data_IF_134666785401
#
_entry.id   IF_134666785401
#
_cell.length_a   1.000
_cell.length_b   1.000
_cell.length_c   1.000
_cell.angle_alpha   90.00
_cell.angle_beta   90.00
_cell.angle_gamma   90.00
#
_symmetry.space_group_name_H-M   'P 1'
#
loop_
_entity.id
_entity.type
_entity.pdbx_description
1 polymer ?
#
# COMPACT_ATOMS: atom_id res chain seq x y z
N UNK A 1 -7.71 -6.52 19.81
CA UNK A 1 -8.49 -5.47 19.99
C UNK A 1 -9.90 -5.69 19.29
N UNK A 2 -11.24 -5.77 19.44
CA UNK A 2 -12.08 -5.93 18.96
C UNK A 2 -12.73 -4.72 18.79
N UNK A 3 -12.74 -4.61 16.96
CA UNK A 3 -13.60 -3.09 16.63
C UNK A 3 -14.38 -3.74 15.14
N UNK A 4 -15.63 -3.11 15.12
CA UNK A 4 -16.65 -3.36 14.34
C UNK A 4 -15.93 -2.60 12.85
N UNK A 5 -16.47 -3.19 11.97
CA UNK A 5 -16.14 -3.05 10.19
C UNK A 5 -17.59 -1.93 10.15
N UNK A 6 -17.33 -0.97 9.14
CA UNK A 6 -17.83 -0.13 8.72
C UNK A 6 -18.67 -1.23 7.57
N UNK A 7 -20.07 -0.80 7.20
CA UNK A 7 -20.87 -1.38 6.32
C UNK A 7 -20.44 -0.96 4.80
N UNK A 8 -19.97 -1.70 4.23
CA UNK A 8 -19.94 -1.03 2.39
C UNK A 8 -21.40 -0.22 2.10
N UNK A 9 -20.99 0.74 1.45
CA UNK A 9 -21.93 1.87 0.64
C UNK A 9 -22.07 1.10 -0.20
N UNK A 10 -23.15 1.84 -1.04
CA UNK A 10 -23.85 1.04 -1.93
C UNK A 10 -22.92 1.38 -3.39
N UNK A 11 -22.93 -0.14 -4.09
CA UNK A 11 -22.01 0.24 -5.46
C UNK A 11 -20.57 0.66 -5.11
N UNK A 12 -20.25 0.19 -3.97
CA UNK A 12 -18.67 0.25 -3.39
C UNK A 12 -17.62 -0.95 -4.11
N UNK A 13 -18.12 -2.00 -4.53
CA UNK A 13 -17.58 -3.57 -5.60
C UNK A 13 -17.74 -2.82 -6.44
N UNK A 14 -18.74 -2.25 -7.32
CA UNK A 14 -18.57 -1.77 -8.69
C UNK A 14 -17.74 -0.44 -9.11
N UNK A 15 -17.44 0.49 -8.05
CA UNK A 15 -16.92 1.47 -7.97
C UNK A 15 -15.25 0.94 -7.94
N UNK A 16 -15.01 0.22 -7.38
CA UNK A 16 -13.52 -0.37 -7.02
C UNK A 16 -12.87 -0.85 -8.51
N UNK A 17 -14.07 -2.10 -8.92
CA UNK A 17 -13.57 -2.77 -10.26
C UNK A 17 -13.59 -1.89 -11.32
N UNK A 18 -14.57 -0.79 -11.21
CA UNK A 18 -14.21 0.06 -12.35
C UNK A 18 -13.10 0.40 -12.63
N UNK A 19 -12.16 1.24 -11.26
CA UNK A 19 -10.69 1.78 -11.04
C UNK A 19 -10.38 0.90 -11.61
N UNK A 20 -10.17 -0.49 -11.45
CA UNK A 20 -8.76 -1.77 -11.32
C UNK A 20 -9.11 -1.81 -12.78
N UNK A 21 -10.13 -1.74 -13.52
CA UNK A 21 -10.34 -2.40 -14.96
C UNK A 21 -10.14 -0.92 -15.92
N UNK A 22 -9.90 0.40 -15.31
CA UNK A 22 -9.19 1.61 -15.85
C UNK A 22 -7.85 0.95 -15.52
N UNK A 23 -6.90 1.21 -14.91
CA UNK A 23 -5.85 0.46 -14.86
C UNK A 23 -4.93 -0.52 -15.21
N UNK A 24 -5.87 -1.12 -15.05
CA UNK A 24 -5.46 -2.86 -15.82
C UNK A 24 -5.37 -2.52 -17.56
N UNK A 25 -6.20 -1.64 -18.10
CA UNK A 25 -5.86 -1.29 -19.26
C UNK A 25 -5.15 -0.11 -19.38
N UNK A 26 -3.91 0.24 -18.99
CA UNK A 26 -3.36 1.10 -19.19
C UNK A 26 -2.01 0.89 -19.89
N UNK A 27 -1.58 1.05 -20.55
CA UNK A 27 0.14 0.75 -21.43
C UNK A 27 1.06 1.65 -20.16
N UNK A 28 1.86 0.11 -19.34
CA UNK A 28 2.94 0.71 -18.28
C UNK A 28 4.29 1.33 -19.62
N UNK A 29 4.90 0.97 -20.37
CA UNK A 29 5.29 0.98 -20.93
C UNK A 29 6.53 1.15 -19.72
N UNK A 30 7.51 0.39 -18.80
CA UNK A 30 8.23 1.18 -18.03
C UNK A 30 9.50 0.77 -19.01
N UNK A 31 10.28 1.80 -18.15
CA UNK A 31 11.72 2.20 -18.40
C UNK A 31 12.64 2.16 -17.30
N UNK A 32 13.85 0.99 -17.12
CA UNK A 32 14.76 1.39 -16.84
C UNK A 32 15.68 2.02 -16.55
N UNK A 33 16.25 3.03 -15.97
CA UNK A 33 17.90 3.91 -15.35
C UNK A 33 18.41 3.08 -15.05
N UNK A 34 19.65 3.62 -14.73
CA UNK A 34 21.09 3.18 -14.24
C UNK A 34 20.92 2.45 -13.16
N UNK A 35 21.97 1.98 -12.07
CA UNK A 35 22.14 1.28 -11.47
C UNK A 35 21.95 1.98 -10.04
N UNK A 36 21.50 2.44 -9.05
CA UNK A 36 22.11 3.50 -8.23
C UNK A 36 22.92 3.27 -7.12
N UNK A 37 22.20 2.12 -6.25
CA UNK A 37 22.95 1.36 -5.45
C UNK A 37 22.88 -0.12 -5.70
N UNK A 38 23.67 -0.81 -5.03
CA UNK A 38 23.98 -2.43 -4.87
C UNK A 38 23.94 -2.75 -3.86
N UNK A 39 22.92 -3.22 -2.68
CA UNK A 39 23.15 -3.87 -1.44
C UNK A 39 22.19 -5.03 -1.26
N UNK A 40 22.61 -5.62 0.00
CA UNK A 40 21.18 -6.97 0.35
C UNK A 40 20.85 -7.83 -0.68
N UNK A 41 21.87 -7.78 -1.17
CA UNK A 41 21.91 -8.87 -2.33
C UNK A 41 21.06 -8.56 -3.71
N UNK A 42 20.60 -7.25 -3.64
CA UNK A 42 19.83 -6.55 -4.91
C UNK A 42 20.63 -5.28 -5.41
N UNK A 43 20.30 -5.53 -7.10
CA UNK A 43 21.20 -4.19 -7.54
C UNK A 43 19.57 -3.30 -7.66
N UNK A 44 19.61 -1.63 -6.89
CA UNK A 44 18.31 -1.23 -7.20
C UNK A 44 18.74 0.08 -8.60
N UNK A 45 17.73 -0.11 -9.31
CA UNK A 45 18.07 0.61 -10.45
C UNK A 45 16.67 1.79 -10.51
N UNK A 46 16.67 3.36 -11.14
CA UNK A 46 15.95 3.66 -11.39
C UNK A 46 14.74 3.09 -11.87
N UNK A 47 13.47 3.50 -11.83
CA UNK A 47 12.33 2.68 -12.92
C UNK A 47 11.37 4.27 -13.34
N UNK A 48 10.87 4.10 -14.37
CA UNK A 48 9.68 4.82 -14.61
C UNK A 48 8.67 4.01 -15.39
N UNK A 49 7.11 4.53 -15.46
CA UNK A 49 5.88 3.75 -15.88
C UNK A 49 4.91 4.63 -16.45
N UNK A 50 4.07 4.38 -16.52
CA UNK A 50 2.73 5.02 -16.51
C UNK A 50 1.58 4.81 -15.83
N UNK A 51 0.63 5.39 -15.36
CA UNK A 51 -0.33 5.16 -14.70
C UNK A 51 -2.03 5.88 -15.25
N UNK A 52 -2.69 5.75 -14.49
CA UNK A 52 -4.13 6.47 -14.96
C UNK A 52 -3.98 7.37 -15.20
N UNK A 53 -5.24 8.41 -16.10
CA UNK A 53 -4.60 9.86 -16.55
C UNK A 53 -3.67 10.00 -17.35
N UNK A 54 -3.27 9.18 -17.69
CA UNK A 54 -1.91 9.31 -18.66
C UNK A 54 -0.34 9.88 -17.94
N UNK A 55 -0.35 10.33 -16.82
CA UNK A 55 0.94 10.42 -15.90
C UNK A 55 1.97 9.58 -16.00
N UNK A 56 3.47 9.52 -15.85
CA UNK A 56 4.42 8.73 -15.12
C UNK A 56 4.75 8.98 -13.92
N UNK A 57 5.12 7.95 -13.58
CA UNK A 57 5.40 7.62 -12.10
C UNK A 57 6.46 7.20 -12.02
N UNK A 58 7.68 7.49 -10.88
CA UNK A 58 8.63 7.12 -10.84
C UNK A 58 9.21 6.08 -9.69
N UNK A 59 10.08 5.32 -9.14
CA UNK A 59 10.42 4.78 -8.27
C UNK A 59 11.49 3.97 -8.15
N UNK A 60 11.89 2.75 -7.47
CA UNK A 60 12.96 1.97 -8.32
C UNK A 60 12.71 0.55 -8.21
N UNK A 61 13.55 0.13 -9.15
CA UNK A 61 13.22 -1.50 -9.67
C UNK A 61 14.64 -2.29 -8.53
N UNK A 62 14.23 -3.38 -7.69
CA UNK A 62 15.17 -3.93 -7.06
C UNK A 62 15.34 -5.48 -7.80
N UNK A 63 16.17 -5.96 -8.55
CA UNK A 63 16.81 -6.72 -8.90
C UNK A 63 17.31 -7.64 -8.28
N UNK A 64 17.86 -9.46 -7.85
CA UNK A 64 18.49 -9.76 -7.59
C UNK A 64 20.05 -10.01 -8.38
N UNK A 65 21.05 -9.52 -7.19
CA UNK A 65 22.09 -9.79 -8.29
C UNK A 65 22.75 -11.01 -8.94
N UNK A 66 22.51 -12.17 -8.04
CA UNK A 66 22.90 -13.45 -8.38
C UNK A 66 21.37 -14.45 -8.87
N UNK A 67 21.70 -15.10 -9.82
CA UNK A 67 20.57 -16.11 -10.55
C UNK A 67 19.11 -15.46 -10.84
N UNK A 68 18.47 -16.61 -11.45
CA UNK A 68 16.87 -15.55 -11.80
C UNK A 68 16.23 -15.48 -10.74
N UNK A 69 15.24 -14.72 -11.61
CA UNK A 69 14.15 -13.81 -10.28
C UNK A 69 13.39 -14.99 -10.38
N UNK A 70 12.92 -15.46 -8.91
CA UNK A 70 11.62 -16.39 -8.49
C UNK A 70 10.36 -16.19 -7.75
N UNK A 71 10.64 -14.53 -7.18
CA UNK A 71 9.55 -14.03 -6.37
C UNK A 71 9.43 -12.19 -6.60
N UNK A 72 8.22 -12.03 -6.45
CA UNK A 72 7.42 -10.28 -7.59
C UNK A 72 7.03 -10.01 -5.93
N UNK A 73 7.70 -8.80 -5.97
CA UNK A 73 6.54 -7.43 -5.10
C UNK A 73 6.62 -6.13 -5.24
N UNK A 74 5.37 -5.29 -5.30
CA UNK A 74 5.29 -4.27 -5.08
C UNK A 74 5.45 -3.81 -3.57
N UNK A 75 5.50 -2.33 -3.71
CA UNK A 75 6.16 -2.22 -2.39
C UNK A 75 5.50 -0.77 -2.25
N UNK A 76 4.42 -0.95 -1.17
CA UNK A 76 3.89 0.71 -0.82
C UNK A 76 4.37 1.66 0.16
N UNK A 77 4.87 2.54 -0.35
CA UNK A 77 5.33 3.35 0.99
C UNK A 77 4.91 4.18 1.98
N UNK A 78 5.36 4.66 2.94
CA UNK A 78 4.55 5.54 3.83
C UNK A 78 4.28 7.24 3.66
N UNK A 79 3.45 7.79 4.19
CA UNK A 79 2.99 9.13 3.65
C UNK A 79 4.03 10.16 2.90
N UNK A 80 5.44 9.78 3.70
CA UNK A 80 6.51 11.10 3.66
C UNK A 80 6.83 10.89 1.82
N UNK A 81 6.40 9.80 1.51
CA UNK A 81 6.87 9.45 -0.04
C UNK A 81 8.32 8.60 0.05
N UNK A 82 9.25 8.10 -0.92
CA UNK A 82 9.95 7.68 -0.62
C UNK A 82 10.84 8.60 -2.10
N UNK A 83 12.29 9.11 -1.26
CA UNK A 83 13.25 9.68 -2.28
C UNK A 83 14.44 8.53 -2.32
N UNK A 84 15.17 7.15 -1.66
CA UNK A 84 15.54 6.33 -1.98
C UNK A 84 14.90 4.80 -1.40
N UNK A 85 15.24 3.79 -1.84
CA UNK A 85 14.53 2.24 -1.08
C UNK A 85 14.19 2.51 -0.25
N UNK A 86 15.32 2.72 0.96
CA UNK A 86 15.65 2.93 2.25
C UNK A 86 14.77 1.67 3.02
N UNK A 87 14.36 1.93 4.51
CA UNK A 87 13.83 0.43 5.07
C UNK A 87 13.06 -0.68 4.79
N UNK A 88 12.33 -0.23 3.09
CA UNK A 88 11.70 -1.76 2.69
C UNK A 88 12.71 -2.94 1.90
N UNK A 89 13.89 -2.60 2.66
CA UNK A 89 14.87 -3.98 1.63
C UNK A 89 15.58 -4.07 3.38
N UNK A 90 16.23 -5.42 3.05
CA UNK A 90 16.03 -5.95 2.87
C UNK A 90 14.51 -7.01 2.09
N UNK A 91 14.55 -7.37 1.20
CA UNK A 91 13.22 -8.17 0.56
C UNK A 91 13.14 -9.64 1.62
N UNK A 92 11.74 -9.77 1.60
CA UNK A 92 11.25 -11.02 2.91
C UNK A 92 11.95 -12.43 2.08
N UNK A 93 11.64 -12.68 0.74
CA UNK A 93 12.47 -13.92 0.35
C UNK A 93 13.70 -13.86 -0.84
N UNK A 94 14.73 -14.29 -0.52
CA UNK A 94 15.74 -14.26 -1.37
C UNK A 94 15.41 -14.13 -3.19
N UNK A 95 16.03 -14.02 -4.22
CA UNK A 95 15.95 -14.14 -5.61
C UNK A 95 14.68 -13.31 -5.67
N UNK A 96 14.07 -12.04 -4.98
CA UNK A 96 13.37 -11.61 -5.18
C UNK A 96 13.41 -10.04 -6.06
N UNK A 97 12.44 -10.10 -7.29
CA UNK A 97 12.11 -8.57 -7.65
C UNK A 97 11.28 -7.62 -7.02
N UNK A 98 11.50 -6.35 -6.86
CA UNK A 98 10.78 -5.38 -6.19
C UNK A 98 10.45 -4.41 -7.59
N UNK A 99 9.28 -3.91 -7.39
CA UNK A 99 8.68 -2.48 -8.09
C UNK A 99 8.17 -1.82 -6.51
N UNK A 100 9.15 -0.39 -6.09
CA UNK A 100 8.59 0.25 -5.09
C UNK A 100 8.54 1.50 -5.80
N UNK A 101 7.03 1.58 -6.07
CA UNK A 101 6.62 2.59 -6.72
C UNK A 101 6.50 4.16 -5.99
N UNK A 102 7.17 5.52 -6.26
CA UNK A 102 6.26 6.62 -5.90
C UNK A 102 5.15 6.74 -6.39
N UNK A 103 4.41 6.47 -5.47
CA UNK A 103 2.56 7.06 -5.66
C UNK A 103 2.51 8.54 -5.83
N UNK A 104 1.48 8.82 -7.13
CA UNK A 104 1.36 10.26 -7.40
C UNK A 104 1.40 11.39 -6.31
N UNK A 105 2.40 12.58 -6.85
CA UNK A 105 2.09 13.42 -5.47
C UNK A 105 3.55 13.25 -4.55
N UNK A 106 3.69 12.29 -5.03
CA UNK A 106 4.95 11.62 -3.50
C UNK A 106 6.45 11.45 -3.56
N UNK A 107 6.95 12.04 -2.83
CA UNK A 107 8.54 11.97 -3.47
C UNK A 107 8.89 12.75 -4.96
N UNK A 108 10.08 12.65 -4.99
CA UNK A 108 10.50 13.60 -6.00
C UNK A 108 10.54 12.78 -6.93
N UNK A 109 10.26 11.86 -7.38
CA UNK A 109 10.12 10.71 -8.46
C UNK A 109 8.49 10.95 -9.41
N UNK A 110 7.43 11.43 -8.48
CA UNK A 110 6.49 11.38 -9.09
C UNK A 110 5.81 12.73 -8.50
N UNK A 111 6.04 13.64 -8.27
CA UNK A 111 5.58 14.73 -8.71
C UNK A 111 5.00 15.39 -9.55
N UNK A 112 3.93 16.09 -9.33
CA UNK A 112 2.61 16.21 -10.88
C UNK A 112 2.14 17.40 -10.30
N UNK A 113 1.94 18.44 -11.78
CA UNK A 113 1.67 19.14 -11.27
C UNK A 113 0.10 19.39 -10.97
N UNK A 114 -0.43 20.55 -10.15
CA UNK A 114 -1.71 20.41 -9.49
C UNK A 114 -1.72 19.60 -8.57
N UNK A 115 -1.38 18.63 -7.91
CA UNK A 115 -0.93 17.26 -6.91
C UNK A 115 -0.11 18.23 -6.29
N UNK A 116 -0.77 18.15 -4.57
CA UNK A 116 0.10 18.44 -3.45
C UNK A 116 1.20 17.04 -3.40
N UNK A 117 2.33 18.12 -2.79
CA UNK A 117 3.08 16.90 -2.19
C UNK A 117 3.75 16.79 -0.71
N UNK A 118 2.77 17.56 0.01
CA UNK A 118 3.01 17.51 1.23
C UNK A 118 1.43 16.75 1.62
N UNK A 119 1.87 15.60 2.95
CA UNK A 119 0.83 14.99 3.31
C UNK A 119 -0.62 15.10 3.51
N UNK A 120 -0.41 16.45 4.07
CA UNK A 120 -1.73 16.94 4.52
C UNK A 120 -2.31 17.98 3.58
N UNK A 121 -2.32 18.30 2.57
CA UNK A 121 -2.66 18.95 1.45
C UNK A 121 -3.21 17.81 0.56
N UNK A 122 -2.03 16.85 0.36
CA UNK A 122 -2.25 15.35 -0.34
C UNK A 122 -3.69 14.85 -0.46
N UNK A 123 -3.75 14.23 0.91
CA UNK A 123 -4.91 13.93 1.51
C UNK A 123 -6.14 14.67 1.69
N UNK A 124 -6.18 15.92 1.36
CA UNK A 124 -7.33 16.68 0.73
C UNK A 124 -7.81 16.73 -0.39
N UNK A 125 -6.62 16.12 -1.57
CA UNK A 125 -6.87 16.90 -2.92
C UNK A 125 -8.02 15.58 -3.20
N UNK A 126 -9.02 16.44 -3.86
CA UNK A 126 -9.82 16.01 -4.56
C UNK A 126 -11.49 14.78 -3.60
N UNK A 127 -10.96 15.31 -2.53
CA UNK A 127 -12.10 14.38 -1.38
C UNK A 127 -13.38 15.14 -1.42
N UNK A 128 -13.63 15.95 -2.12
CA UNK A 128 -15.10 16.23 -2.20
C UNK A 128 -15.80 15.45 -3.12
N UNK A 129 -15.13 14.45 -3.95
CA UNK A 129 -16.13 13.40 -5.01
C UNK A 129 -14.97 12.70 -4.50
N UNK A 130 -15.69 11.21 -4.27
CA UNK A 130 -15.32 9.75 -4.70
C UNK A 130 -14.41 9.47 -6.01
N UNK A 131 -15.08 10.53 -7.40
CA UNK A 131 -14.26 10.08 -8.59
C UNK A 131 -12.82 10.83 -8.48
N UNK A 132 -12.70 11.86 -7.84
CA UNK A 132 -11.92 13.40 -8.05
C UNK A 132 -10.83 12.74 -6.80
N UNK A 133 -11.21 12.07 -5.54
CA UNK A 133 -10.35 11.92 -4.48
C UNK A 133 -8.80 11.23 -4.69
N UNK A 134 -7.92 11.63 -4.68
CA UNK A 134 -6.71 10.89 -4.79
C UNK A 134 -6.47 9.70 -4.88
N UNK A 135 -6.87 9.30 -3.13
CA UNK A 135 -6.25 7.87 -2.93
C UNK A 135 -7.07 7.08 -3.97
N UNK A 136 -7.61 7.11 -4.76
CA UNK A 136 -8.36 6.60 -5.83
C UNK A 136 -6.95 6.30 -6.92
N UNK A 137 -6.89 7.64 -7.47
CA UNK A 137 -5.71 6.96 -8.11
C UNK A 137 -4.46 6.78 -7.82
N UNK A 138 -3.97 7.22 -6.36
CA UNK A 138 -3.19 6.44 -5.78
C UNK A 138 -2.95 4.63 -5.82
N UNK A 139 -4.22 4.01 -5.55
CA UNK A 139 -4.13 2.75 -5.58
C UNK A 139 -3.99 2.67 -6.69
N UNK A 140 -4.69 2.97 -7.78
CA UNK A 140 -4.47 2.55 -9.35
C UNK A 140 -3.04 2.37 -9.61
N UNK A 141 -2.21 3.44 -8.95
CA UNK A 141 -0.66 3.58 -9.03
C UNK A 141 -0.20 2.60 -8.76
N UNK A 142 -0.72 1.71 -7.49
CA UNK A 142 0.36 0.67 -7.00
C UNK A 142 -0.61 -0.81 -8.23
N UNK A 143 -1.59 -0.59 -8.95
CA UNK A 143 -2.08 -1.67 -9.83
C UNK A 143 -0.90 -1.61 -11.31
N UNK A 144 -1.09 -0.23 -11.87
CA UNK A 144 -0.06 -0.12 -12.78
C UNK A 144 1.24 -0.46 -12.29
N UNK A 145 1.98 -0.09 -11.18
CA UNK A 145 3.15 -0.85 -10.70
C UNK A 145 3.34 -2.27 -10.75
N UNK A 146 2.18 -3.24 -10.37
CA UNK A 146 2.37 -4.37 -10.56
C UNK A 146 2.40 -4.50 -12.41
N UNK A 147 1.16 -4.41 -12.88
CA UNK A 147 1.83 -4.18 -14.11
C UNK A 147 3.14 -3.86 -14.87
N UNK A 148 3.59 -3.08 -14.38
CA UNK A 148 5.21 -2.82 -14.68
C UNK A 148 6.04 -3.60 -14.46
N UNK A 149 6.29 -4.55 -13.31
CA UNK A 149 6.92 -5.36 -12.45
C UNK A 149 6.96 -6.49 -13.59
N UNK A 150 5.47 -6.79 -14.04
CA UNK A 150 5.63 -8.23 -14.87
C UNK A 150 6.08 -7.56 -16.29
N UNK A 151 5.98 -6.95 -16.52
CA UNK A 151 6.48 -6.22 -18.17
C UNK A 151 7.96 -6.73 -17.89
N UNK A 152 8.42 -5.75 -16.63
CA UNK A 152 10.04 -6.07 -16.47
C UNK A 152 10.41 -6.96 -16.14
N UNK A 153 9.70 -8.11 -15.39
CA UNK A 153 10.20 -9.64 -15.31
C UNK A 153 9.31 -10.50 -15.40
N UNK A 154 9.36 -10.59 -17.19
CA UNK A 154 8.41 -11.40 -17.37
C UNK A 154 8.02 -12.96 -17.25
N UNK A 155 9.24 -13.69 -16.33
CA UNK A 155 9.34 -15.01 -16.12
C UNK A 155 8.44 -15.07 -14.53
N UNK A 156 8.01 -13.77 -13.88
CA UNK A 156 6.94 -13.81 -12.62
C UNK A 156 5.00 -14.07 -13.21
N UNK A 157 5.18 -13.53 -14.53
CA UNK A 157 3.55 -14.25 -15.41
C UNK A 157 3.81 -15.53 -15.74
N UNK A 158 4.59 -16.34 -15.97
CA UNK A 158 4.72 -17.47 -16.32
C UNK A 158 4.65 -18.70 -15.36
N UNK A 159 4.33 -18.14 -14.11
CA UNK A 159 4.06 -19.33 -13.76
C UNK A 159 3.03 -19.83 -13.55
N UNK A 160 2.82 -21.55 -13.64
CA UNK A 160 1.38 -22.35 -14.10
C UNK A 160 0.13 -21.75 -13.36
N UNK A 161 -0.14 -20.89 -12.19
CA UNK A 161 -1.10 -20.77 -11.36
C UNK A 161 -1.34 -19.30 -11.96
N UNK A 162 -0.73 -18.72 -13.03
CA UNK A 162 -0.78 -17.12 -13.29
C UNK A 162 0.36 -16.33 -11.64
N UNK A 163 0.58 -14.96 -12.47
CA UNK A 163 1.04 -14.58 -11.53
C UNK A 163 1.12 -14.29 -10.22
N UNK A 164 2.20 -14.52 -9.19
CA UNK A 164 1.81 -14.87 -7.96
C UNK A 164 2.79 -13.38 -7.42
N UNK A 165 2.27 -12.49 -7.05
CA UNK A 165 3.07 -11.12 -6.23
C UNK A 165 3.02 -11.14 -4.99
N UNK A 166 3.60 -10.76 -4.24
CA UNK A 166 3.60 -10.09 -3.00
C UNK A 166 3.58 -9.04 -2.81
N UNK A 167 2.55 -8.38 -1.51
CA UNK A 167 2.49 -6.97 -1.37
C UNK A 167 3.28 -6.60 -0.09
N UNK A 168 3.83 -5.65 -0.21
CA UNK A 168 4.17 -5.37 1.50
C UNK A 168 3.95 -3.23 1.22
N UNK A 169 2.95 -3.31 2.26
CA UNK A 169 2.88 -1.84 2.55
C UNK A 169 2.96 -1.43 4.12
N UNK A 170 3.14 0.01 4.45
CA UNK A 170 3.27 0.43 5.96
C UNK A 170 2.63 1.99 5.45
N UNK A 171 2.09 1.82 6.58
CA UNK A 171 1.48 3.20 7.19
C UNK A 171 0.18 3.35 5.79
N UNK A 172 0.32 4.03 5.45
CA UNK A 172 -0.13 5.26 4.14
C UNK A 172 -0.21 3.66 3.00
N UNK A 173 1.00 3.05 2.20
CA UNK A 173 0.93 1.76 1.70
C UNK A 173 0.04 0.96 2.05
N UNK A 174 -0.05 0.45 3.59
CA UNK A 174 -0.70 -0.51 4.37
C UNK A 174 -2.12 -0.07 3.69
N UNK A 175 -2.82 1.31 4.28
CA UNK A 175 -3.76 1.22 3.79
C UNK A 175 -4.10 1.52 2.45
N UNK A 176 -3.83 1.90 1.32
CA UNK A 176 -3.53 1.92 0.04
C UNK A 176 -3.58 0.00 0.01
N UNK A 177 -2.48 -0.72 -0.16
CA UNK A 177 -2.89 -2.07 -0.07
C UNK A 177 -3.80 -2.72 0.23
N UNK A 178 -4.45 -2.18 1.58
CA UNK A 178 -5.93 -3.03 1.96
C UNK A 178 -7.09 -2.83 1.03
N UNK A 179 -7.13 -1.48 0.17
CA UNK A 179 -7.86 -1.03 -1.29
C UNK A 179 -8.06 -1.35 -2.12
N UNK A 180 -6.77 -1.87 -2.58
CA UNK A 180 -6.22 -2.52 -4.16
C UNK A 180 -6.22 -3.66 -3.76
N UNK A 181 -5.50 -5.06 -2.80
CA UNK A 181 -5.82 -6.56 -3.00
C UNK A 181 -7.15 -7.18 -3.35
N UNK A 182 -8.35 -6.68 -3.10
CA UNK A 182 -9.41 -7.31 -3.43
C UNK A 182 -9.62 -6.92 -5.10
N UNK A 183 -9.06 -6.79 -5.84
CA UNK A 183 -9.67 -6.46 -7.36
C UNK A 183 -8.77 -6.96 -7.87
N UNK A 184 -7.70 -7.40 -7.63
CA UNK A 184 -6.27 -7.76 -8.56
C UNK A 184 -5.87 -8.69 -8.02
N UNK A 185 -6.05 -10.00 -8.92
CA UNK A 185 -5.88 -11.67 -8.49
C UNK A 185 -4.04 -11.77 -8.57
N UNK A 186 -3.50 -10.76 -8.86
CA UNK A 186 -1.80 -11.11 -9.54
C UNK A 186 -1.36 -11.38 -8.42
N UNK A 187 -2.20 -10.62 -6.95
CA UNK A 187 -1.37 -10.91 -5.39
C UNK A 187 -1.53 -11.99 -4.93
N UNK A 188 -0.67 -12.73 -4.24
CA UNK A 188 -1.35 -14.05 -3.94
C UNK A 188 -0.95 -14.10 -2.20
N UNK A 189 -0.43 -12.68 -1.76
CA UNK A 189 -0.21 -12.64 -0.33
C UNK A 189 0.26 -11.11 0.48
N UNK A 190 -0.22 -10.18 0.96
CA UNK A 190 0.27 -9.15 1.46
C UNK A 190 0.72 -9.26 2.92
N UNK A 191 1.58 -7.85 3.16
CA UNK A 191 2.19 -7.37 4.52
C UNK A 191 1.36 -5.96 4.35
N UNK A 192 0.44 -6.02 5.52
CA UNK A 192 0.06 -4.26 5.64
C UNK A 192 0.42 -4.21 7.01
N UNK A 193 1.54 -2.96 7.21
CA UNK A 193 1.96 -2.23 8.33
C UNK A 193 1.53 -1.22 8.85
N UNK A 194 0.69 -1.15 10.34
CA UNK A 194 0.28 -0.42 11.04
C UNK A 194 -1.11 0.81 9.62
N UNK A 195 -1.97 -0.25 8.69
CA UNK A 195 -2.52 0.29 7.86
C UNK A 195 -3.29 1.48 8.47
N UNK A 196 -3.18 2.77 7.39
CA UNK A 196 -4.45 3.63 7.42
C UNK A 196 -5.35 3.45 6.92
N UNK A 197 -6.54 4.59 6.77
CA UNK A 197 -7.68 4.46 6.19
C UNK A 197 -8.83 3.32 7.14
N UNK A 198 -8.34 2.56 7.84
CA UNK A 198 -9.69 1.57 9.14
C UNK A 198 -10.26 2.58 9.47
N UNK A 199 -11.61 1.84 8.89
CA UNK A 199 -12.55 2.29 9.67
C UNK A 199 -13.01 4.07 10.56
N UNK A 200 -12.99 4.22 9.03
CA UNK A 200 -13.05 5.98 8.53
C UNK A 200 -14.31 6.74 9.60
N UNK A 201 -15.36 6.30 10.23
CA UNK A 201 -16.41 6.25 10.97
C UNK A 201 -16.04 6.94 12.45
N UNK A 202 -14.87 5.73 12.95
CA UNK A 202 -14.83 5.56 13.90
C UNK A 202 -13.23 6.60 14.15
N UNK A 203 -12.35 6.43 12.96
CA UNK A 203 -11.30 7.37 12.89
C UNK A 203 -11.44 8.67 12.78
N UNK A 204 -12.59 9.66 12.56
CA UNK A 204 -13.08 10.73 12.41
C UNK A 204 -13.34 11.09 14.07
N UNK A 205 -13.79 10.27 14.90
CA UNK A 205 -13.66 10.84 16.44
C UNK A 205 -12.49 10.83 17.13
N UNK A 206 -11.61 10.07 16.56
CA UNK A 206 -9.64 9.80 17.23
C UNK A 206 -8.93 11.04 16.85
N UNK A 207 -8.51 11.97 17.69
CA UNK A 207 -7.42 13.01 17.19
C UNK A 207 -6.32 11.87 16.84
N UNK A 208 -5.27 12.44 16.23
CA UNK A 208 -4.02 11.84 15.76
C UNK A 208 -3.15 12.93 15.11
N UNK A 209 -1.96 12.44 14.68
CA UNK A 209 -1.11 13.10 14.22
C UNK A 209 -0.91 13.60 12.65
N UNK A 210 -0.53 14.15 11.72
CA UNK A 210 -0.37 14.03 10.57
C UNK A 210 -1.62 14.09 9.32
N UNK A 211 -1.34 13.38 8.49
CA UNK A 211 -2.45 13.68 7.34
C UNK A 211 -3.62 12.98 7.66
N UNK A 212 -3.85 12.41 8.68
CA UNK A 212 -5.27 11.53 9.55
C UNK A 212 -5.99 12.49 10.05
N UNK A 213 -5.43 13.73 10.79
CA UNK A 213 -5.64 14.96 11.67
C UNK A 213 -6.03 16.00 10.38
N UNK A 214 -5.55 16.17 9.62
CA UNK A 214 -5.81 17.13 8.67
C UNK A 214 -7.43 16.29 7.76
N UNK A 215 -7.90 15.22 7.58
CA UNK A 215 -9.18 15.44 7.23
C UNK A 215 -10.05 14.96 8.23
N UNK A 216 -9.97 14.53 9.68
CA UNK A 216 -10.67 14.91 10.85
C UNK A 216 -11.07 16.76 10.89
N UNK A 217 -10.11 17.31 10.72
CA UNK A 217 -10.61 18.54 10.95
C UNK A 217 -11.35 19.01 9.90
N UNK A 218 -10.73 18.49 8.40
CA UNK A 218 -11.65 18.78 6.87
C UNK A 218 -12.87 18.51 7.25
N UNK A 219 -13.69 17.74 7.37
CA UNK A 219 -15.01 16.79 8.26
C UNK A 219 -15.16 17.51 8.91
N UNK A 220 -15.09 18.01 9.95
CA UNK A 220 -15.97 18.88 11.34
C UNK A 220 -16.17 20.21 10.08
N UNK A 221 -15.77 21.15 9.24
CA UNK A 221 -16.59 21.85 8.33
C UNK A 221 -16.94 21.55 7.05
N UNK A 222 -16.89 20.17 6.79
CA UNK A 222 -17.27 19.73 5.95
C UNK A 222 -17.77 18.20 6.19
N UNK A 223 -18.82 18.04 6.66
CA UNK A 223 -19.41 16.62 7.05
C UNK A 223 -19.91 16.07 6.16
N UNK A 224 -20.49 16.17 5.26
CA UNK A 224 -20.47 15.49 3.58
C UNK A 224 -19.47 14.41 3.24
N UNK A 225 -18.27 14.75 3.15
CA UNK A 225 -17.07 14.11 3.00
C UNK A 225 -17.62 12.84 3.59
N UNK A 226 -17.45 12.92 4.75
CA UNK A 226 -17.88 11.29 5.61
C UNK A 226 -18.59 10.27 3.87
N UNK A 227 -19.61 10.81 3.13
CA UNK A 227 -19.87 9.96 2.19
C UNK A 227 -18.77 9.22 1.41
N UNK A 228 -18.20 10.28 0.91
CA UNK A 228 -17.03 10.02 0.16
C UNK A 228 -15.91 9.05 0.31
N UNK A 229 -15.62 9.35 1.88
CA UNK A 229 -14.70 8.27 2.87
C UNK A 229 -15.20 7.09 2.69
N UNK A 230 -16.91 6.65 2.75
CA UNK A 230 -16.68 5.42 3.28
C UNK A 230 -16.34 4.33 1.71
N UNK A 231 -15.94 4.73 0.69
CA UNK A 231 -15.49 4.29 -0.36
C UNK A 231 -14.18 3.77 -0.20
N UNK A 232 -13.15 4.51 0.70
CA UNK A 232 -11.83 4.55 1.03
C UNK A 232 -11.57 3.94 2.30
N UNK A 233 -12.39 3.33 2.62
CA UNK A 233 -12.69 2.71 3.71
C UNK A 233 -11.34 1.28 4.40
N UNK A 234 -10.28 1.50 4.42
CA UNK A 234 -9.27 0.10 4.40
C UNK A 234 -9.79 -1.27 4.97
N UNK A 235 -10.28 -0.65 6.19
CA UNK A 235 -11.61 -2.28 7.10
C UNK A 235 -12.30 -2.12 5.95
N UNK A 236 -13.38 -1.74 5.28
CA UNK A 236 -14.59 -2.29 4.26
C UNK A 236 -13.77 -3.00 3.27
N UNK A 237 -13.06 -2.67 2.48
CA UNK A 237 -12.18 -3.25 1.80
C UNK A 237 -11.38 -4.57 2.23
N UNK A 238 -11.02 -4.79 3.46
CA UNK A 238 -10.51 -5.93 4.18
C UNK A 238 -11.60 -6.76 3.72
N UNK A 239 -12.86 -6.94 3.83
CA UNK A 239 -13.78 -8.04 3.85
C UNK A 239 -13.86 -8.75 2.40
N UNK A 240 -13.48 -7.63 1.76
CA UNK A 240 -13.42 -8.45 0.07
C UNK A 240 -11.89 -8.81 -0.39
N UNK A 241 -10.85 -8.80 0.79
CA UNK A 241 -9.68 -9.17 0.28
C UNK A 241 -9.55 -11.44 0.30
N UNK A 242 -8.85 -11.41 -0.44
CA UNK A 242 -9.50 -13.39 -0.89
C UNK A 242 -7.92 -14.23 -0.68
N UNK A 243 -6.60 -13.20 -0.11
CA UNK A 243 -5.23 -13.43 -0.08
C UNK A 243 -5.08 -13.64 0.88
N UNK A 244 -4.11 -14.55 1.62
CA UNK A 244 -3.59 -14.13 3.20
C UNK A 244 -3.19 -12.90 3.51
N UNK A 245 -3.00 -12.20 4.26
CA UNK A 245 -2.74 -11.29 4.72
C UNK A 245 -2.03 -11.35 5.92
N UNK A 246 -1.15 -10.83 6.12
CA UNK A 246 -0.28 -10.61 7.29
C UNK A 246 -0.52 -9.09 7.25
N UNK A 247 -1.37 -8.46 8.78
CA UNK A 247 -1.47 -6.79 9.64
C UNK A 247 -0.64 -7.18 10.65
N UNK A 248 0.38 -5.92 10.45
CA UNK A 248 1.52 -5.64 12.04
C UNK A 248 0.33 -4.65 12.43
N UNK A 249 -0.08 -4.87 13.30
CA UNK A 249 -0.83 -3.21 13.89
C UNK A 249 -0.48 -3.12 15.24
N UNK A 250 0.04 -2.05 15.87
CA UNK A 250 0.21 -1.21 16.77
C UNK A 250 -0.45 -1.25 18.01
N UNK A 251 -0.22 -1.44 19.42
CA UNK A 251 -1.48 -1.08 20.27
C UNK A 251 -0.92 0.48 20.85
N UNK A 252 0.10 1.03 20.33
CA UNK A 252 0.02 2.56 20.70
C UNK A 252 0.49 3.26 19.04
N UNK A 253 -0.01 4.15 18.46
CA UNK A 253 0.60 4.75 17.19
C UNK A 253 -0.43 6.44 17.31
N UNK A 254 0.15 7.87 17.28
CA UNK A 254 0.06 8.78 17.38
C UNK A 254 -0.44 9.26 16.02
N UNK A 255 -0.14 9.07 15.09
CA UNK A 255 -0.40 8.86 13.62
C UNK A 255 -1.73 8.18 12.83
N UNK A 256 -1.67 7.10 13.00
CA UNK A 256 -2.51 5.87 12.29
C UNK A 256 -3.30 5.03 13.96
N UNK A 257 -4.36 5.87 14.41
CA UNK A 257 -4.62 5.71 15.84
C UNK A 257 -5.20 3.64 15.75
N UNK A 258 -4.72 2.91 16.93
CA UNK A 258 -4.98 1.72 17.03
C UNK A 258 -6.11 0.53 16.15
N UNK A 259 -7.41 1.93 16.84
CA UNK A 259 -8.40 0.98 16.31
C UNK A 259 -8.75 0.83 15.38
N UNK A 260 -8.23 1.57 14.14
CA UNK A 260 -8.28 1.50 12.47
C UNK A 260 -7.66 0.48 12.05
N UNK A 261 -6.08 0.50 12.75
CA UNK A 261 -5.44 -0.55 11.88
C UNK A 261 -5.72 -1.94 12.58
N UNK A 262 -6.48 -2.36 13.86
CA UNK A 262 -6.84 -3.50 14.23
C UNK A 262 -8.32 -3.74 13.65
N UNK A 263 -9.17 -2.95 12.99
CA UNK A 263 -10.17 -2.67 12.56
C UNK A 263 -9.81 -3.88 11.13
N UNK A 264 -8.81 -2.92 10.14
CA UNK A 264 -8.72 -3.34 9.19
C UNK A 264 -8.37 -5.66 9.22
N UNK A 265 -7.34 -5.63 10.16
CA UNK A 265 -7.10 -7.17 10.53
C UNK A 265 -8.56 -7.69 10.58
N UNK A 266 -9.21 -7.25 11.41
CA UNK A 266 -10.71 -7.71 12.01
C UNK A 266 -11.34 -8.11 10.76
N UNK A 267 -11.20 -7.76 9.77
CA UNK A 267 -12.21 -7.81 8.61
C UNK A 267 -12.04 -8.57 7.45
N UNK A 268 -10.62 -9.03 7.99
CA UNK A 268 -9.85 -10.00 6.88
C UNK A 268 -10.79 -11.96 7.14
N UNK A 269 -10.96 -12.16 6.30
CA UNK A 269 -11.78 -13.59 6.59
C UNK A 269 -10.89 -14.35 7.36
N UNK A 270 -11.57 -15.38 8.44
CA UNK A 270 -10.38 -15.61 9.85
C UNK A 270 -9.62 -16.69 9.11
N UNK A 271 -9.82 -17.51 7.89
CA UNK A 271 -8.44 -18.49 7.70
C UNK A 271 -7.29 -17.71 6.42
N UNK A 272 -7.34 -16.19 6.74
CA UNK A 272 -6.45 -15.14 5.66
C UNK A 272 -5.76 -14.50 6.70
N UNK A 273 -6.27 -14.21 7.42
CA UNK A 273 -5.69 -13.09 8.31
C UNK A 273 -4.66 -13.74 9.25
N UNK A 274 -3.90 -13.27 9.82
CA UNK A 274 -2.25 -13.13 10.62
C UNK A 274 -2.28 -12.05 11.00
N UNK A 275 -1.99 -11.63 12.28
CA UNK A 275 -2.05 -10.57 13.20
C UNK A 275 -0.17 -10.79 13.36
N UNK A 276 0.63 -10.09 13.16
CA UNK A 276 1.88 -8.99 14.24
C UNK A 276 1.53 -7.93 14.86
N UNK A 277 1.61 -8.33 16.27
CA UNK A 277 1.68 -6.97 17.42
C UNK A 277 2.86 -6.52 17.49
N UNK A 278 2.54 -4.74 17.08
CA UNK A 278 3.83 -4.24 18.01
C UNK A 278 3.30 -3.04 19.13
N UNK A 279 4.30 -3.21 19.69
CA UNK A 279 4.39 -2.18 20.87
C UNK A 279 3.64 -0.61 20.54
N UNK A 280 4.61 -0.33 19.36
CA UNK A 280 4.27 1.28 19.15
C UNK A 280 4.68 1.44 17.58
N UNK A 281 3.54 2.02 16.73
CA UNK A 281 4.21 2.79 15.59
C UNK A 281 4.32 4.18 14.99
N UNK A 282 4.72 4.75 14.74
CA UNK A 282 5.25 6.16 14.49
C UNK A 282 5.63 6.86 15.76
N UNK A 283 6.21 5.91 16.23
CA UNK A 283 6.44 6.27 17.69
C UNK A 283 8.44 5.37 17.79
N UNK A 284 9.50 6.04 18.17
CA UNK A 284 10.83 5.72 18.71
C UNK A 284 10.29 5.34 20.19
N UNK A 285 11.04 3.63 20.35
CA UNK A 285 10.76 3.64 21.78
C UNK A 285 12.12 1.93 21.32
N UNK A 286 12.61 1.90 23.02
CA UNK A 286 13.84 1.63 23.24
C UNK A 286 13.26 -0.08 22.87
N UNK A 287 12.87 -0.95 21.93
CA UNK A 287 12.49 -2.00 21.46
C UNK A 287 12.01 -1.91 20.23
N UNK A 288 11.77 -1.09 19.14
CA UNK A 288 11.99 -0.75 18.17
C UNK A 288 12.49 -1.86 16.67
N UNK A 289 13.83 -1.80 17.05
CA UNK A 289 15.06 -2.72 16.47
C UNK A 289 14.77 -4.07 16.64
N UNK A 290 14.01 -4.68 17.88
CA UNK A 290 14.16 -6.19 18.04
C UNK A 290 12.78 -6.37 17.51
N UNK A 291 11.59 -5.19 17.47
CA UNK A 291 10.72 -5.49 16.88
C UNK A 291 10.24 -5.80 15.32
N UNK A 292 11.13 -4.26 14.94
CA UNK A 292 11.67 -5.13 13.23
C UNK A 292 12.13 -6.16 13.23
N UNK A 293 12.66 -6.29 13.76
CA UNK A 293 13.83 -8.56 13.37
C UNK A 293 12.85 -8.70 13.60
N UNK A 294 11.73 -8.79 14.47
CA UNK A 294 10.80 -9.77 14.71
C UNK A 294 9.77 -9.77 13.79
N UNK A 295 9.12 -8.81 12.95
CA UNK A 295 8.62 -8.53 11.89
C UNK A 295 9.06 -9.16 10.07
N UNK A 296 10.32 -8.88 10.66
CA UNK A 296 11.54 -9.08 9.27
C UNK A 296 11.25 -10.74 9.54
N UNK A 297 11.12 -11.36 10.52
CA UNK A 297 11.39 -12.50 10.66
C UNK A 297 9.91 -13.23 10.31
N UNK A 298 8.60 -12.58 10.56
CA UNK A 298 7.40 -13.25 10.44
C UNK A 298 7.05 -12.79 8.87
N UNK A 299 7.87 -12.16 8.46
CA UNK A 299 8.06 -12.13 6.76
C UNK A 299 8.29 -13.18 6.36
N UNK A 300 9.64 -13.87 6.68
CA UNK A 300 9.99 -14.72 5.68
C UNK A 300 9.61 -15.95 5.61
N UNK A 301 8.54 -16.20 6.70
CA UNK A 301 7.80 -17.27 7.46
C UNK A 301 6.68 -17.11 7.02
N UNK A 302 5.91 -16.14 6.92
CA UNK A 302 5.08 -15.74 5.59
C UNK A 302 4.77 -15.74 4.42
N UNK A 303 5.67 -15.24 3.79
CA UNK A 303 6.13 -15.57 2.56
C UNK A 303 6.76 -16.40 2.19
N UNK A 304 7.34 -17.57 3.06
CA UNK A 304 7.72 -18.75 1.92
C UNK A 304 6.73 -19.58 1.41
N UNK A 305 5.45 -19.14 1.16
CA UNK A 305 4.42 -19.79 0.98
C UNK A 305 3.94 -19.69 -0.23
N UNK A 306 4.40 -18.03 -1.01
CA UNK A 306 4.30 -17.34 -2.35
C UNK A 306 4.85 -18.33 -3.62
#
# INVERSE_FOLDING_TARGET
MRVGVPVAPEGFEGFWRGRYEEASGVVTAPEVGAVEEVRDGVRVCRVSFGSVGGVRLGGWLALPVDGPVEHGFVVGHGYGGRDAPGPDLPLPLPRSAALLPCVRGMGERSRLPGVPSVADAHVLHGIASRDTYVIGACVADLWCAASALLELVPGLARHPSGPRLGYLGESFGGGLGALALPWDDRFAAARLTVPTFGNHPLRLTLPCAGSGESVRRHHRDHPQVADVLRYFDAATAATFVSVPTLVAAALFDPAVPPPGQFAVHNALPDELRTLHVLSAGHFDHPGAGEEAAGLACADREFFARL
#
